data_IF_425668616827
#
_entry.id   IF_425668616827
#
_cell.length_a   1.000
_cell.length_b   1.000
_cell.length_c   1.000
_cell.angle_alpha   90.00
_cell.angle_beta   90.00
_cell.angle_gamma   90.00
#
_symmetry.space_group_name_H-M   'P 1'
#
loop_
_entity.id
_entity.type
_entity.pdbx_description
1 polymer ?
#
# COMPACT_ATOMS: atom_id res chain seq x y z
N UNK A 1 -23.39 -2.37 -6.88
CA UNK A 1 -22.22 -2.81 -8.03
C UNK A 1 -21.26 -1.35 -7.65
N UNK A 2 -20.42 -1.89 -7.69
CA UNK A 2 -18.57 -0.79 -7.83
C UNK A 2 -18.57 0.23 -9.19
N UNK A 3 -18.27 1.47 -9.21
CA UNK A 3 -18.23 1.75 -10.12
C UNK A 3 -16.71 1.34 -11.01
N UNK A 4 -16.71 1.11 -12.54
CA UNK A 4 -14.99 0.82 -12.95
C UNK A 4 -14.03 1.72 -12.62
N UNK A 5 -13.15 1.45 -12.49
CA UNK A 5 -11.68 1.85 -11.58
C UNK A 5 -11.28 3.12 -12.98
N UNK A 6 -11.31 4.20 -11.74
CA UNK A 6 -10.79 5.53 -12.89
C UNK A 6 -9.67 5.98 -13.08
N UNK A 7 -8.84 6.58 -14.09
CA UNK A 7 -7.41 6.41 -14.06
C UNK A 7 -6.91 6.38 -12.72
N UNK A 8 -6.96 7.33 -12.07
CA UNK A 8 -6.14 7.49 -10.61
C UNK A 8 -6.09 6.29 -9.85
N UNK A 9 -7.20 5.48 -9.51
CA UNK A 9 -7.68 3.94 -9.02
C UNK A 9 -6.25 3.03 -9.49
N UNK A 10 -6.18 3.49 -10.88
CA UNK A 10 -5.45 2.35 -11.34
C UNK A 10 -4.10 2.80 -11.44
N UNK A 11 -3.55 4.00 -11.30
CA UNK A 11 -1.93 4.02 -11.06
C UNK A 11 -1.96 3.96 -9.47
N UNK A 12 -3.13 4.09 -8.45
CA UNK A 12 -2.60 3.55 -7.02
C UNK A 12 -2.66 2.32 -7.17
N UNK A 13 -3.35 1.58 -7.71
CA UNK A 13 -3.17 -0.16 -7.40
C UNK A 13 -1.64 -0.40 -8.45
N UNK A 14 -1.36 -0.26 -9.65
CA UNK A 14 -0.05 -0.30 -9.56
C UNK A 14 1.51 0.09 -8.60
N UNK A 15 0.90 1.57 -7.84
CA UNK A 15 1.86 1.27 -6.98
C UNK A 15 2.15 0.64 -5.70
N UNK A 16 1.01 0.52 -5.69
CA UNK A 16 0.79 -0.53 -4.34
C UNK A 16 1.81 -1.92 -4.31
N UNK A 17 1.03 -2.40 -5.97
CA UNK A 17 1.90 -3.76 -6.44
C UNK A 17 3.35 -3.18 -6.06
N UNK A 18 3.88 -1.98 -6.69
CA UNK A 18 5.15 -1.79 -6.93
C UNK A 18 6.00 -1.65 -5.74
N UNK A 19 4.94 -1.07 -4.51
CA UNK A 19 5.55 -1.12 -3.14
C UNK A 19 5.31 -2.48 -2.48
N UNK A 20 4.68 -3.36 -3.06
CA UNK A 20 4.50 -4.99 -1.89
C UNK A 20 5.63 -5.63 -2.76
N UNK A 21 6.04 -5.55 -3.90
CA UNK A 21 7.53 -6.26 -4.45
C UNK A 21 8.17 -5.99 -4.19
N UNK A 22 8.80 -4.38 -3.49
CA UNK A 22 9.93 -3.93 -3.16
C UNK A 22 9.74 -4.44 -1.87
N UNK A 23 9.08 -4.62 -0.71
CA UNK A 23 8.41 -4.98 0.47
C UNK A 23 9.54 -6.50 0.66
N UNK A 24 9.74 -7.20 -0.67
CA UNK A 24 9.72 -9.01 -0.43
C UNK A 24 11.54 -8.98 -0.47
N UNK A 25 12.40 -7.47 -1.15
CA UNK A 25 13.80 -7.79 -1.27
C UNK A 25 14.08 -6.92 0.11
N UNK A 26 13.43 -5.97 0.21
CA UNK A 26 13.78 -5.44 1.68
C UNK A 26 13.87 -6.17 2.96
N UNK A 27 13.18 -7.03 3.14
CA UNK A 27 12.95 -8.20 4.54
C UNK A 27 13.84 -8.93 4.11
N UNK A 28 13.94 -9.73 3.12
CA UNK A 28 15.15 -10.29 2.22
C UNK A 28 16.15 -10.37 3.68
N UNK A 29 16.94 -8.82 3.14
CA UNK A 29 17.96 -7.98 3.28
C UNK A 29 17.83 -8.10 4.87
N UNK A 30 17.08 -7.02 5.02
CA UNK A 30 16.88 -7.07 6.99
C UNK A 30 17.47 -9.00 7.44
N UNK A 31 16.40 -9.90 6.91
CA UNK A 31 16.41 -11.34 8.02
C UNK A 31 17.92 -11.44 8.02
N UNK A 32 18.44 -11.31 6.30
CA UNK A 32 20.27 -11.36 6.77
C UNK A 32 20.90 -10.53 7.44
N UNK A 33 20.93 -8.95 7.48
CA UNK A 33 21.11 -8.52 8.73
C UNK A 33 21.16 -9.08 9.96
N UNK A 34 19.77 -9.20 10.16
CA UNK A 34 19.78 -9.76 11.51
C UNK A 34 20.63 -10.64 12.00
N UNK A 35 20.25 -11.78 11.35
CA UNK A 35 20.99 -13.29 11.67
C UNK A 35 22.59 -12.55 11.52
N UNK A 36 23.28 -12.17 10.72
CA UNK A 36 24.75 -11.48 10.86
C UNK A 36 25.28 -10.41 11.52
N UNK A 37 24.97 -9.51 11.96
CA UNK A 37 25.11 -8.15 12.64
C UNK A 37 24.28 -7.62 14.17
N UNK A 38 22.88 -8.48 14.12
CA UNK A 38 22.19 -8.33 15.16
C UNK A 38 21.44 -6.99 15.10
N UNK A 39 20.39 -6.29 16.02
CA UNK A 39 20.01 -5.47 16.26
C UNK A 39 20.13 -4.04 16.80
N UNK A 40 21.77 -4.34 17.31
CA UNK A 40 22.58 -3.12 17.62
C UNK A 40 23.39 -2.47 16.74
N UNK A 41 23.21 -3.33 15.16
CA UNK A 41 24.16 -2.70 14.25
C UNK A 41 22.88 -1.72 13.43
N UNK A 42 23.59 -0.04 13.66
CA UNK A 42 22.37 0.48 12.75
C UNK A 42 21.52 0.53 11.77
N UNK A 43 22.28 -0.40 10.84
CA UNK A 43 21.76 -0.85 9.48
C UNK A 43 20.59 -1.31 9.49
N UNK A 44 20.62 -2.26 10.44
CA UNK A 44 19.26 -3.43 10.81
C UNK A 44 17.92 -2.41 11.17
N UNK A 45 18.25 -2.01 12.19
CA UNK A 45 17.05 -1.47 12.31
C UNK A 45 16.41 -0.14 11.31
N UNK A 46 17.46 0.32 10.35
CA UNK A 46 17.33 1.25 9.39
C UNK A 46 16.40 0.31 8.14
N UNK A 47 16.79 -0.75 7.95
CA UNK A 47 16.46 -1.49 6.90
C UNK A 47 15.05 -2.07 7.42
N UNK A 48 14.55 -2.45 8.47
CA UNK A 48 13.07 -2.59 9.49
C UNK A 48 12.48 -1.51 8.93
N UNK A 49 12.73 -0.11 9.16
CA UNK A 49 12.43 1.02 8.76
C UNK A 49 11.93 1.15 7.34
N UNK A 50 12.65 0.78 6.46
CA UNK A 50 12.82 0.42 4.87
C UNK A 50 11.80 -0.45 4.70
N UNK A 51 11.55 -1.44 5.25
CA UNK A 51 10.07 -2.68 4.89
C UNK A 51 8.85 -2.01 5.46
N UNK A 52 9.01 -1.67 6.38
CA UNK A 52 7.34 -1.30 7.21
C UNK A 52 7.49 -0.02 6.28
N UNK A 53 8.17 0.83 6.13
CA UNK A 53 7.44 2.15 5.03
C UNK A 53 6.82 1.85 3.98
N UNK A 54 7.72 0.28 2.69
CA UNK A 54 7.27 0.07 1.66
C UNK A 54 5.72 -0.89 1.92
N UNK A 55 5.84 -1.51 3.16
CA UNK A 55 4.82 -2.05 3.34
C UNK A 55 3.32 -1.29 3.64
N UNK A 56 3.82 -0.20 4.94
CA UNK A 56 2.51 0.73 4.70
C UNK A 56 2.30 1.20 3.51
N UNK A 57 3.02 1.89 2.76
CA UNK A 57 3.07 2.45 1.00
C UNK A 57 1.70 1.77 0.43
N UNK A 58 2.53 0.55 0.54
CA UNK A 58 1.37 -0.57 -0.18
C UNK A 58 0.49 -0.77 0.22
N UNK A 59 -0.41 -0.82 1.35
CA UNK A 59 -1.21 -0.73 2.04
C UNK A 59 -2.16 0.86 1.71
N UNK A 60 -1.39 1.62 2.13
CA UNK A 60 -2.35 3.04 1.39
C UNK A 60 -2.49 3.26 -0.06
N UNK A 61 -1.81 2.92 -0.43
CA UNK A 61 -1.92 2.65 -2.06
C UNK A 61 -3.27 1.93 -2.55
N UNK A 62 -3.06 0.63 -1.86
CA UNK A 62 -4.44 -0.44 -2.25
C UNK A 62 -5.21 -0.09 -1.61
N UNK A 63 -5.43 1.14 -0.47
CA UNK A 63 -6.90 1.51 0.45
C UNK A 63 -7.40 2.92 -0.76
N UNK A 64 -6.76 3.33 -1.25
CA UNK A 64 -7.12 4.51 -2.18
C UNK A 64 -7.42 3.70 -3.77
N UNK A 65 -6.94 2.51 -4.12
CA UNK A 65 -7.07 2.11 -5.22
C UNK A 65 -8.63 1.29 -5.27
N UNK A 66 -9.55 1.48 -4.10
CA UNK A 66 -10.55 0.73 -4.03
C UNK A 66 -11.49 1.36 -4.91
N UNK A 67 -12.74 1.12 -5.43
CA UNK A 67 -13.18 1.17 -6.33
C UNK A 67 -14.39 2.20 -5.33
N UNK A 68 -14.77 2.89 -5.58
CA UNK A 68 -16.02 3.78 -4.96
C UNK A 68 -17.43 2.78 -5.19
N UNK A 69 -18.13 3.32 -3.89
CA UNK A 69 -20.09 2.54 -3.73
C UNK A 69 -20.11 3.14 -5.13
N UNK A 70 -21.60 2.87 -5.96
CA UNK A 70 -22.44 3.54 -6.62
C UNK A 70 -23.38 4.15 -5.91
N UNK A 71 -22.97 5.49 -5.59
CA UNK A 71 -23.82 6.82 -4.50
C UNK A 71 -25.41 6.58 -5.64
N UNK A 72 -26.32 6.53 -4.55
CA UNK A 72 -28.05 6.63 -5.56
C UNK A 72 -27.76 7.92 -6.26
N UNK A 73 -28.20 7.94 -7.18
CA UNK A 73 -28.69 9.55 -8.02
C UNK A 73 -29.43 10.69 -6.78
N UNK A 74 -28.48 11.51 -7.11
CA UNK A 74 -29.20 12.60 -5.69
C UNK A 74 -31.07 13.45 -6.61
N UNK A 75 -31.65 12.49 -7.52
CA UNK A 75 -32.52 13.04 -8.55
C UNK A 75 -33.82 12.22 -8.14
N UNK A 76 -34.01 11.52 -7.02
CA UNK A 76 -35.48 12.12 -6.18
C UNK A 76 -35.57 13.04 -5.64
N UNK A 77 -36.39 14.26 -5.54
CA UNK A 77 -36.99 14.81 -4.47
C UNK A 77 -37.81 14.12 -3.44
N UNK A 78 -37.70 13.37 -2.33
CA UNK A 78 -38.04 12.85 -1.39
C UNK A 78 -38.61 14.11 -0.72
N UNK A 79 -40.14 14.41 -1.82
CA UNK A 79 -41.15 15.33 -1.63
C UNK A 79 -41.31 16.82 -0.52
N UNK A 80 -40.27 17.80 -1.53
CA UNK A 80 -41.14 19.06 -1.51
C UNK A 80 -40.68 19.89 -3.13
#
# INVERSE_FOLDING_TARGET
MRKPRHAGQKISLALSIICAVMTLPSFAIFVWLWQTRGLADTWTPSLLAVVAFFAFCAAVCYAMSVPQPILPDEEAPAGQ
#
